data_IF_496365365706
#
_entry.id   IF_496365365706
#
_cell.length_a   1.000
_cell.length_b   1.000
_cell.length_c   1.000
_cell.angle_alpha   90.00
_cell.angle_beta   90.00
_cell.angle_gamma   90.00
#
_symmetry.space_group_name_H-M   'P 1'
#
loop_
_entity.id
_entity.type
_entity.pdbx_description
1 polymer ?
#
# COMPACT_ATOMS: atom_id res chain seq x y z
N UNK A 1 32.72 -41.21 2.80
CA UNK A 1 32.13 -39.97 2.70
C UNK A 1 30.69 -40.29 3.26
N UNK A 2 30.75 -39.70 4.60
CA UNK A 2 29.23 -40.26 4.98
C UNK A 2 28.35 -38.88 4.86
N UNK A 3 27.42 -38.78 3.89
CA UNK A 3 26.37 -37.73 3.64
C UNK A 3 25.69 -37.72 5.11
N UNK A 4 25.86 -36.50 5.51
CA UNK A 4 24.87 -36.13 7.32
C UNK A 4 23.49 -36.04 6.33
N UNK A 5 22.71 -36.51 6.59
CA UNK A 5 21.44 -36.53 6.58
C UNK A 5 20.76 -35.53 7.92
N UNK A 6 20.64 -34.66 6.95
CA UNK A 6 19.60 -33.55 7.73
C UNK A 6 18.17 -33.91 8.63
N UNK A 7 18.56 -34.07 9.70
CA UNK A 7 16.82 -34.87 10.25
C UNK A 7 15.44 -34.08 9.45
N UNK A 8 14.70 -34.46 8.57
CA UNK A 8 13.93 -34.36 7.92
C UNK A 8 12.45 -33.33 9.17
N UNK A 9 12.51 -32.90 9.97
CA UNK A 9 12.11 -31.86 11.31
C UNK A 9 12.83 -30.45 10.67
N UNK A 10 13.72 -30.45 10.41
CA UNK A 10 14.70 -29.44 10.88
C UNK A 10 14.17 -28.42 9.36
N UNK A 11 13.46 -28.33 8.15
CA UNK A 11 13.24 -27.91 7.20
C UNK A 11 11.25 -27.96 6.28
N UNK A 12 10.66 -28.41 7.59
CA UNK A 12 9.43 -28.00 7.52
C UNK A 12 9.60 -26.47 7.41
N UNK A 13 9.24 -25.85 6.39
CA UNK A 13 9.03 -24.52 6.21
C UNK A 13 7.40 -24.06 6.56
N UNK A 14 7.13 -23.14 7.39
CA UNK A 14 5.95 -23.12 7.47
C UNK A 14 4.81 -22.00 6.67
N UNK A 15 3.77 -22.77 5.81
CA UNK A 15 2.53 -21.98 5.45
C UNK A 15 1.88 -21.08 6.17
N UNK A 16 1.77 -19.23 6.32
CA UNK A 16 0.82 -18.81 6.60
C UNK A 16 -0.34 -18.24 6.17
N UNK A 17 -1.38 -18.94 6.13
CA UNK A 17 -2.64 -18.40 5.55
C UNK A 17 -2.93 -16.77 6.22
N UNK A 18 -4.11 -16.67 5.14
CA UNK A 18 -4.49 -15.54 5.73
C UNK A 18 -5.62 -15.42 6.60
N UNK A 19 -6.14 -16.42 7.31
CA UNK A 19 -6.88 -16.66 8.89
C UNK A 19 -5.68 -16.29 9.61
N UNK A 20 -4.46 -17.24 9.36
CA UNK A 20 -3.40 -16.67 10.56
C UNK A 20 -2.50 -15.20 10.78
N UNK A 21 -2.40 -15.16 9.59
CA UNK A 21 -2.01 -13.08 9.70
C UNK A 21 -3.43 -12.51 10.09
N UNK A 22 -4.36 -12.49 9.98
CA UNK A 22 -5.43 -11.94 10.18
C UNK A 22 -5.56 -11.72 11.89
N UNK A 23 -5.08 -12.56 12.47
CA UNK A 23 -5.10 -12.42 13.99
C UNK A 23 -4.26 -12.17 14.97
N UNK A 24 -3.01 -11.72 13.64
CA UNK A 24 -1.87 -11.61 14.62
C UNK A 24 -1.34 -9.54 13.95
N UNK A 25 -2.01 -9.58 12.87
CA UNK A 25 -1.19 -8.37 12.09
C UNK A 25 -2.29 -7.15 11.75
N UNK A 26 -2.11 -6.13 13.43
CA UNK A 26 -2.96 -4.86 13.24
C UNK A 26 -2.40 -3.70 13.15
N UNK A 27 -3.33 -2.96 12.06
CA UNK A 27 -2.94 -1.60 11.86
C UNK A 27 -2.43 -0.74 12.86
N UNK A 28 -2.46 -1.07 13.94
CA UNK A 28 -2.11 0.46 14.77
C UNK A 28 -0.19 -0.22 14.96
N UNK A 29 -0.07 -1.53 14.68
CA UNK A 29 1.02 -2.22 14.92
C UNK A 29 2.03 -1.97 13.49
N UNK A 30 0.96 -1.98 12.69
CA UNK A 30 1.50 -2.21 11.34
C UNK A 30 2.50 -0.28 10.62
N UNK A 31 1.03 0.64 11.42
CA UNK A 31 1.32 1.88 10.91
C UNK A 31 2.63 2.60 11.04
N UNK A 32 3.41 2.34 12.11
CA UNK A 32 4.54 2.39 12.72
C UNK A 32 5.70 1.87 12.27
N UNK A 33 5.41 0.43 11.75
CA UNK A 33 6.31 -0.73 10.74
C UNK A 33 6.54 0.28 9.94
N UNK A 34 5.24 0.31 9.09
CA UNK A 34 5.65 1.51 7.86
C UNK A 34 6.29 2.58 7.65
N UNK A 35 6.01 3.01 8.81
CA UNK A 35 7.06 4.62 8.76
C UNK A 35 8.70 4.30 8.99
N UNK A 36 8.94 3.09 10.04
CA UNK A 36 10.42 3.11 10.01
C UNK A 36 10.53 2.53 8.78
N UNK A 37 10.17 1.61 7.95
CA UNK A 37 10.57 0.64 6.60
C UNK A 37 10.91 1.86 6.04
N UNK A 38 9.88 3.09 5.26
CA UNK A 38 10.59 4.23 4.24
C UNK A 38 11.43 4.64 4.72
N UNK A 39 11.22 5.32 6.43
CA UNK A 39 12.95 5.95 6.59
C UNK A 39 14.12 4.98 5.96
N UNK A 40 13.84 3.74 6.51
CA UNK A 40 15.04 2.97 6.20
C UNK A 40 15.14 2.89 4.52
N UNK A 41 14.40 2.98 3.58
CA UNK A 41 14.27 2.63 2.33
C UNK A 41 14.78 4.25 1.85
N UNK A 42 14.37 5.42 2.26
CA UNK A 42 14.93 6.29 1.78
C UNK A 42 16.60 6.97 2.49
N UNK A 43 16.66 6.24 3.45
CA UNK A 43 18.27 6.35 3.62
C UNK A 43 18.87 4.82 3.20
N UNK A 44 18.81 4.47 2.78
CA UNK A 44 19.73 3.55 1.71
C UNK A 44 20.26 2.22 2.62
N UNK A 45 19.07 2.14 3.59
CA UNK A 45 19.45 1.16 4.39
C UNK A 45 18.95 -0.15 4.26
N UNK A 46 18.43 -0.40 3.12
CA UNK A 46 17.29 -1.48 2.15
C UNK A 46 17.90 -1.65 0.66
N UNK A 47 18.14 -2.79 0.33
CA UNK A 47 18.32 -3.58 -0.67
C UNK A 47 17.01 -4.03 -1.62
N UNK A 48 16.63 -3.26 -2.59
CA UNK A 48 15.53 -3.65 -3.24
C UNK A 48 15.77 -2.79 -4.88
N UNK A 49 15.71 -3.60 -5.63
CA UNK A 49 15.28 -3.11 -7.03
C UNK A 49 13.95 -2.79 -7.27
N UNK A 50 13.59 -1.61 -8.41
CA UNK A 50 12.31 -1.57 -8.56
C UNK A 50 11.95 -2.91 -9.41
N UNK A 51 10.60 -3.70 -9.09
CA UNK A 51 9.96 -4.86 -9.03
C UNK A 51 10.32 -5.02 -10.68
N UNK A 52 10.49 -6.96 -11.15
CA UNK A 52 10.09 -7.16 -12.39
C UNK A 52 8.70 -7.54 -12.90
N UNK A 53 8.33 -7.09 -13.97
CA UNK A 53 7.15 -7.42 -14.20
C UNK A 53 6.71 -8.74 -15.52
N UNK A 54 6.34 -9.67 -15.46
CA UNK A 54 6.56 -10.72 -16.75
C UNK A 54 4.62 -10.57 -16.99
N UNK A 55 4.82 -9.82 -18.08
CA UNK A 55 3.20 -9.95 -18.92
C UNK A 55 3.02 -11.04 -19.42
N UNK A 56 1.66 -11.52 -19.09
CA UNK A 56 1.32 -13.29 -19.46
C UNK A 56 -0.18 -12.67 -20.25
N UNK A 57 -0.03 -11.67 -21.46
CA UNK A 57 -0.26 -11.28 -22.50
C UNK A 57 -1.90 -12.32 -22.36
N UNK A 58 -1.80 -13.61 -23.15
CA UNK A 58 -3.17 -14.46 -23.34
C UNK A 58 -4.20 -14.52 -22.18
N UNK A 59 -3.79 -14.28 -20.97
CA UNK A 59 -4.98 -13.98 -20.06
C UNK A 59 -5.22 -12.49 -19.28
N UNK A 60 -4.63 -11.47 -20.01
CA UNK A 60 -4.74 -10.25 -19.26
C UNK A 60 -3.70 -10.03 -17.93
N UNK A 61 -3.20 -10.91 -18.04
CA UNK A 61 -2.71 -10.95 -16.45
C UNK A 61 -0.77 -10.27 -16.81
N UNK A 62 -0.97 -10.52 -15.67
CA UNK A 62 0.74 -10.09 -15.27
C UNK A 62 1.55 -11.02 -13.69
N UNK A 63 2.55 -11.30 -13.63
CA UNK A 63 3.15 -11.33 -12.60
C UNK A 63 4.18 -10.62 -11.95
N UNK A 64 4.13 -9.94 -10.97
CA UNK A 64 5.36 -9.02 -10.58
C UNK A 64 6.37 -9.68 -9.40
N UNK A 65 7.68 -9.75 -9.53
CA UNK A 65 8.66 -9.74 -8.79
C UNK A 65 8.88 -9.21 -7.80
N UNK A 66 9.32 -8.99 -6.41
CA UNK A 66 9.25 -7.67 -6.13
C UNK A 66 10.13 -8.50 -4.55
N UNK A 67 11.88 -8.45 -5.27
CA UNK A 67 12.71 -8.86 -3.59
C UNK A 67 12.70 -7.97 -3.07
N UNK A 68 13.40 -7.99 -1.78
CA UNK A 68 14.13 -6.85 -0.80
C UNK A 68 15.44 -7.87 0.33
N UNK A 69 15.76 -7.39 0.41
CA UNK A 69 16.75 -7.29 2.10
C UNK A 69 16.96 -5.94 2.78
N UNK A 70 16.05 -6.54 4.10
CA UNK A 70 15.58 -5.59 4.77
C UNK A 70 15.88 -6.27 6.40
N UNK A 71 17.19 -5.39 7.08
CA UNK A 71 17.78 -5.93 7.99
C UNK A 71 18.15 -7.18 8.06
N UNK A 72 17.46 -7.95 9.53
CA UNK A 72 18.29 -9.74 9.21
C UNK A 72 16.93 -10.45 8.29
N UNK A 73 16.38 -10.33 7.87
CA UNK A 73 15.66 -10.53 6.84
C UNK A 73 15.80 -10.56 5.46
N UNK A 74 15.40 -11.04 4.21
CA UNK A 74 15.33 -10.67 2.79
C UNK A 74 14.24 -11.62 2.46
N UNK A 75 14.16 -11.41 0.87
CA UNK A 75 12.96 -12.07 0.68
C UNK A 75 12.42 -11.71 -0.34
N UNK A 76 10.88 -11.82 -1.24
CA UNK A 76 10.52 -11.63 -2.23
C UNK A 76 8.72 -11.46 -2.22
N UNK A 77 7.88 -10.95 -2.57
CA UNK A 77 6.78 -11.09 -2.60
C UNK A 77 6.48 -11.06 -4.48
N UNK A 78 5.98 -12.63 -4.37
CA UNK A 78 5.35 -12.95 -5.96
C UNK A 78 3.78 -12.04 -6.23
N UNK A 79 3.49 -11.53 -6.80
CA UNK A 79 2.08 -10.76 -7.26
C UNK A 79 1.55 -11.31 -8.28
N UNK A 80 0.28 -11.69 -8.22
CA UNK A 80 -0.42 -12.09 -9.62
C UNK A 80 -1.75 -10.97 -9.82
N UNK A 81 -1.59 -10.34 -10.72
CA UNK A 81 -2.73 -9.16 -11.38
C UNK A 81 -3.84 -10.24 -12.29
N UNK A 82 -5.04 -10.69 -12.16
CA UNK A 82 -5.72 -11.07 -13.57
C UNK A 82 -7.01 -9.71 -13.18
N UNK A 83 -7.45 -8.71 -13.89
CA UNK A 83 -8.36 -7.99 -13.99
C UNK A 83 -9.67 -9.40 -14.19
N UNK A 84 -9.51 -9.93 -14.64
CA UNK A 84 -10.67 -10.39 -14.91
C UNK A 84 -11.18 -11.82 -14.43
N UNK A 85 -10.25 -11.81 -13.23
CA UNK A 85 -11.31 -12.94 -12.20
C UNK A 85 -11.71 -13.12 -12.08
N UNK A 86 -12.84 -11.72 -11.89
CA UNK A 86 -14.30 -11.41 -10.96
C UNK A 86 -15.21 -12.47 -11.65
N UNK A 87 -14.62 -12.67 -12.93
CA UNK A 87 -16.13 -13.55 -13.82
C UNK A 87 -15.99 -15.01 -13.27
N UNK A 88 -14.93 -15.44 -12.76
CA UNK A 88 -14.37 -16.90 -12.09
C UNK A 88 -14.76 -17.24 -11.08
N UNK A 89 -15.28 -15.89 -9.97
CA UNK A 89 -15.19 -16.01 -8.56
C UNK A 89 -14.23 -16.08 -7.93
N UNK A 90 -12.70 -15.51 -8.43
CA UNK A 90 -11.80 -15.50 -7.79
C UNK A 90 -11.09 -14.04 -7.36
N UNK A 91 -10.17 -13.47 -6.59
CA UNK A 91 -9.84 -12.52 -6.68
C UNK A 91 -8.61 -11.92 -7.51
N UNK A 92 -8.89 -10.50 -7.32
CA UNK A 92 -7.83 -10.01 -9.53
C UNK A 92 -6.80 -10.31 -9.10
N UNK A 93 -6.22 -9.78 -7.54
CA UNK A 93 -5.11 -9.82 -7.11
C UNK A 93 -4.46 -11.28 -6.00
N UNK A 94 -3.62 -11.69 -6.08
CA UNK A 94 -2.88 -12.89 -5.53
C UNK A 94 -1.71 -12.88 -5.61
N UNK A 95 -1.40 -13.27 -3.90
CA UNK A 95 0.36 -13.12 -3.49
C UNK A 95 0.67 -13.93 -2.86
N UNK A 96 1.60 -14.21 -2.92
CA UNK A 96 2.72 -14.95 -1.82
C UNK A 96 3.41 -14.17 -1.47
N UNK A 97 4.73 -14.73 -0.56
CA UNK A 97 5.53 -13.91 0.31
C UNK A 97 6.02 -14.63 1.11
N UNK A 98 7.54 -14.60 0.31
CA UNK A 98 8.88 -15.71 1.19
C UNK A 98 9.71 -14.78 1.75
N UNK A 99 10.06 -15.67 2.89
CA UNK A 99 10.74 -14.85 4.00
C UNK A 99 12.03 -15.87 4.09
N UNK A 100 13.40 -15.50 4.29
CA UNK A 100 15.04 -16.01 4.88
C UNK A 100 15.23 -15.12 5.50
N UNK A 101 15.99 -15.67 6.31
CA UNK A 101 17.34 -15.40 7.47
C UNK A 101 18.22 -13.64 6.30
N UNK A 102 18.69 -13.22 6.00
CA UNK A 102 19.61 -12.58 5.46
C UNK A 102 21.19 -13.23 5.93
N UNK A 103 21.38 -13.77 6.79
CA UNK A 103 22.66 -14.18 7.49
C UNK A 103 22.68 -15.81 7.00
N UNK A 104 21.78 -16.00 6.75
CA UNK A 104 21.99 -17.91 6.71
C UNK A 104 21.29 -18.09 4.72
N UNK A 105 20.46 -17.82 4.92
CA UNK A 105 19.61 -17.65 3.56
C UNK A 105 18.77 -18.72 4.01
N UNK A 106 18.44 -19.43 5.64
CA UNK A 106 17.43 -20.19 5.70
C UNK A 106 16.06 -19.71 5.40
N UNK A 107 14.90 -20.51 4.94
CA UNK A 107 13.75 -20.34 4.89
C UNK A 107 13.11 -19.91 6.36
N UNK A 108 12.38 -19.01 6.60
CA UNK A 108 11.62 -18.35 7.87
C UNK A 108 10.27 -18.95 7.64
N UNK A 109 9.70 -18.53 6.67
CA UNK A 109 8.18 -18.30 6.50
C UNK A 109 7.66 -18.50 4.83
N UNK A 110 6.54 -18.93 4.40
CA UNK A 110 6.00 -18.24 3.59
C UNK A 110 4.40 -17.78 3.60
N UNK A 111 3.74 -16.50 3.30
CA UNK A 111 2.77 -16.16 3.57
C UNK A 111 1.35 -15.89 2.75
N UNK A 112 0.55 -16.11 2.87
CA UNK A 112 -0.40 -15.40 1.70
C UNK A 112 -0.13 -13.94 1.91
N UNK A 113 -0.16 -13.17 0.52
CA UNK A 113 0.39 -11.81 0.58
C UNK A 113 -0.34 -11.08 0.23
N UNK A 114 -2.10 -11.72 -0.08
CA UNK A 114 -3.18 -11.20 0.02
C UNK A 114 -3.34 -9.64 0.76
N UNK A 115 -3.57 -10.13 2.12
CA UNK A 115 -3.76 -9.56 3.28
C UNK A 115 -2.95 -8.82 4.09
N UNK A 116 -1.25 -9.15 3.73
CA UNK A 116 -0.44 -8.19 4.16
C UNK A 116 -0.53 -6.90 2.54
N UNK A 117 -0.32 -7.25 1.80
CA UNK A 117 -0.72 -6.08 0.70
C UNK A 117 -1.70 -5.06 0.77
N UNK A 118 -3.03 -5.88 1.14
CA UNK A 118 -4.32 -4.68 1.31
C UNK A 118 -3.73 -3.89 2.74
N UNK A 119 -3.27 -4.76 3.59
CA UNK A 119 -3.26 -3.73 4.61
C UNK A 119 -1.95 -2.78 5.43
N UNK A 120 -0.58 -3.31 4.42
CA UNK A 120 0.54 -2.49 4.20
C UNK A 120 0.14 -1.04 3.32
N UNK A 121 -0.47 -1.19 2.46
CA UNK A 121 -0.32 -0.27 1.27
C UNK A 121 -1.55 1.00 2.16
N UNK A 122 -2.74 0.61 2.80
CA UNK A 122 -3.53 1.75 3.71
C UNK A 122 -2.93 2.08 4.95
N UNK A 123 -1.93 0.84 5.56
CA UNK A 123 -1.15 1.30 6.40
C UNK A 123 0.11 2.69 6.15
N UNK A 124 0.67 2.82 4.56
CA UNK A 124 1.71 3.64 4.19
C UNK A 124 1.00 5.22 4.04
N UNK A 125 -0.52 4.47 3.45
CA UNK A 125 -1.14 6.23 3.23
C UNK A 125 -1.96 6.54 4.70
N UNK A 126 -1.98 6.14 5.66
CA UNK A 126 -2.27 6.24 7.21
C UNK A 126 -1.04 7.06 7.65
N UNK A 127 0.59 6.35 7.51
CA UNK A 127 1.53 7.16 7.38
C UNK A 127 1.51 9.22 6.80
N UNK A 128 1.51 8.57 5.54
CA UNK A 128 1.31 9.81 4.74
C UNK A 128 0.14 11.43 5.32
N UNK A 129 -0.72 10.37 5.61
CA UNK A 129 -2.00 10.83 6.12
C UNK A 129 -1.67 11.73 7.39
N UNK A 130 -1.18 11.43 8.71
CA UNK A 130 -0.72 11.44 10.20
C UNK A 130 0.15 12.69 9.61
N UNK A 131 1.30 12.40 9.12
CA UNK A 131 2.12 13.59 8.75
C UNK A 131 2.21 14.58 7.53
N UNK A 132 0.86 14.62 6.25
CA UNK A 132 0.82 15.30 5.75
C UNK A 132 -0.27 16.24 5.62
N UNK A 133 -1.67 15.67 6.17
CA UNK A 133 -2.91 15.80 6.46
C UNK A 133 -2.53 17.04 7.89
N UNK A 134 -3.29 18.50 6.91
CA UNK A 134 -4.07 18.92 8.34
C UNK A 134 -4.54 18.30 9.88
N UNK A 135 -3.90 18.07 10.69
CA UNK A 135 -4.74 18.25 12.04
C UNK A 135 -5.99 17.98 12.04
N UNK A 136 -6.03 19.44 11.37
CA UNK A 136 -7.73 19.42 11.63
C UNK A 136 -8.96 18.60 10.23
N UNK A 137 -7.99 18.20 10.06
CA UNK A 137 -8.78 17.44 8.86
C UNK A 137 -9.90 16.93 9.18
N UNK A 138 -11.28 17.03 8.60
CA UNK A 138 -12.60 16.64 9.09
C UNK A 138 -13.21 16.13 7.58
N UNK A 139 -12.66 16.10 6.43
CA UNK A 139 -13.52 15.51 5.17
C UNK A 139 -12.56 14.45 4.48
N UNK A 140 -13.47 13.32 4.36
CA UNK A 140 -12.45 12.08 3.12
C UNK A 140 -13.66 11.87 2.18
N UNK A 141 -12.82 11.59 1.75
CA UNK A 141 -13.18 11.27 0.00
C UNK A 141 -12.59 10.00 -0.74
N UNK A 142 -13.02 8.99 -0.98
CA UNK A 142 -13.02 7.63 -1.39
C UNK A 142 -13.35 7.40 -2.64
N UNK A 143 -12.31 7.55 -3.27
CA UNK A 143 -12.57 6.67 -4.87
C UNK A 143 -12.46 5.29 -5.13
N UNK A 144 -13.17 4.80 -4.67
CA UNK A 144 -13.25 3.30 -4.89
C UNK A 144 -13.87 2.59 -4.29
N UNK A 145 -14.34 1.17 -4.12
CA UNK A 145 -15.46 0.52 -3.51
C UNK A 145 -14.82 -0.78 -3.17
N UNK A 146 -13.67 -1.56 -3.61
CA UNK A 146 -13.08 -2.89 -3.35
C UNK A 146 -12.78 -2.46 -2.06
N UNK A 147 -11.63 -3.73 -1.74
CA UNK A 147 -10.52 -3.80 -0.77
C UNK A 147 -9.77 -3.03 -0.16
N UNK A 148 -9.11 -2.25 -1.35
CA UNK A 148 -8.27 -1.12 -0.68
C UNK A 148 -8.81 0.14 -0.15
N UNK A 149 -10.25 0.13 -0.57
CA UNK A 149 -10.85 1.55 -0.15
C UNK A 149 -11.72 0.91 1.40
N UNK A 150 -11.75 -0.16 1.58
CA UNK A 150 -12.12 -0.60 3.32
C UNK A 150 -10.71 -0.48 3.85
N UNK A 151 -9.78 -0.68 3.62
CA UNK A 151 -8.59 -0.86 4.44
C UNK A 151 -7.95 0.38 4.33
N UNK A 152 -7.89 1.44 3.94
CA UNK A 152 -7.54 2.87 3.79
C UNK A 152 -8.85 3.54 4.54
N UNK A 153 -10.04 3.39 4.57
CA UNK A 153 -10.77 3.88 5.62
C UNK A 153 -10.56 3.30 6.94
N UNK A 154 -10.00 1.94 7.34
CA UNK A 154 -10.01 1.46 8.84
C UNK A 154 -8.47 2.37 9.15
N UNK A 155 -7.66 2.24 8.32
CA UNK A 155 -6.55 2.58 7.98
C UNK A 155 -6.27 4.57 8.97
N UNK A 156 -6.80 5.57 7.75
CA UNK A 156 -6.97 6.58 8.32
C UNK A 156 -8.05 6.96 9.19
N UNK A 157 -9.10 6.22 9.37
CA UNK A 157 -9.34 6.48 11.01
C UNK A 157 -8.77 5.97 12.37
N UNK A 158 -7.26 5.75 12.10
CA UNK A 158 -6.50 5.48 13.33
C UNK A 158 -5.64 6.56 13.79
N UNK A 159 -5.69 7.69 12.61
CA UNK A 159 -5.02 8.58 12.23
C UNK A 159 -5.68 9.72 12.34
N UNK A 160 -7.01 10.12 11.84
CA UNK A 160 -7.58 11.53 11.84
C UNK A 160 -8.97 10.82 12.08
N UNK A 161 -10.43 12.24 12.86
CA UNK A 161 -11.60 11.68 12.80
C UNK A 161 -12.01 12.57 11.82
N UNK A 162 -12.87 11.66 11.05
CA UNK A 162 -13.65 12.20 10.34
C UNK A 162 -14.86 12.40 10.69
N UNK A 163 -15.65 13.37 9.96
CA UNK A 163 -16.98 13.21 10.38
C UNK A 163 -17.77 13.65 9.03
N UNK A 164 -16.85 13.90 8.06
CA UNK A 164 -17.57 13.88 6.57
C UNK A 164 -17.16 13.00 5.65
N UNK A 165 -17.87 11.88 5.38
CA UNK A 165 -17.29 10.71 4.14
C UNK A 165 -17.93 10.16 3.44
N UNK A 166 -17.34 10.46 2.04
CA UNK A 166 -17.99 10.28 0.98
C UNK A 166 -17.52 9.37 -0.28
N UNK A 167 -18.20 8.88 -0.68
CA UNK A 167 -17.92 7.41 -1.31
C UNK A 167 -17.83 8.23 -3.23
N UNK A 168 -17.03 7.65 -4.01
CA UNK A 168 -17.71 7.20 -5.21
C UNK A 168 -16.66 6.27 -5.90
N UNK A 169 -17.45 5.35 -6.95
CA UNK A 169 -17.02 4.02 -7.27
C UNK A 169 -18.34 4.09 -9.03
N UNK A 170 -16.91 3.66 -9.91
CA UNK A 170 -17.34 3.43 -11.20
C UNK A 170 -18.74 3.08 -11.48
N UNK A 171 -19.10 2.15 -10.56
CA UNK A 171 -20.42 1.35 -9.79
C UNK A 171 -21.55 2.07 -8.80
N UNK A 172 -22.43 2.25 -9.05
CA UNK A 172 -23.21 3.54 -8.29
C UNK A 172 -23.66 2.45 -6.98
N UNK A 173 -23.83 1.15 -7.43
CA UNK A 173 -24.77 0.15 -6.56
C UNK A 173 -23.74 -0.26 -5.17
N UNK A 174 -21.83 -0.54 -6.09
CA UNK A 174 -20.90 -0.55 -5.11
C UNK A 174 -19.91 0.48 -4.52
N UNK A 175 -20.67 1.54 -4.91
CA UNK A 175 -19.95 2.78 -4.53
C UNK A 175 -21.48 2.71 -3.08
N UNK A 176 -22.80 2.48 -3.10
CA UNK A 176 -23.87 2.42 -2.19
C UNK A 176 -23.75 1.77 -1.06
N UNK A 177 -23.28 0.49 -1.17
CA UNK A 177 -22.98 -0.61 -0.71
C UNK A 177 -22.25 -0.50 0.57
N UNK A 178 -20.71 0.33 -0.01
CA UNK A 178 -19.52 0.60 0.90
C UNK A 178 -19.87 1.34 1.28
N UNK A 179 -20.67 2.80 1.25
CA UNK A 179 -21.19 3.55 2.24
C UNK A 179 -21.72 3.61 3.29
N UNK A 180 -23.25 2.77 2.95
CA UNK A 180 -23.40 2.03 3.91
C UNK A 180 -23.23 1.15 4.88
N UNK A 181 -22.00 0.54 4.20
CA UNK A 181 -21.17 -0.13 5.06
C UNK A 181 -20.18 -0.01 6.48
N UNK A 182 -19.78 1.64 6.30
CA UNK A 182 -19.13 2.22 6.96
C UNK A 182 -19.60 3.55 7.34
N UNK A 183 -21.10 4.11 7.22
CA UNK A 183 -21.88 5.15 7.68
C UNK A 183 -21.52 6.30 6.16
N UNK A 184 -20.85 6.52 5.14
CA UNK A 184 -20.88 7.35 4.53
C UNK A 184 -21.75 7.95 3.23
N UNK A 185 -21.59 8.78 2.59
CA UNK A 185 -22.47 9.33 1.41
C UNK A 185 -22.00 8.70 0.22
N UNK A 186 -22.95 8.04 -0.82
CA UNK A 186 -22.48 7.79 -1.86
C UNK A 186 -22.76 8.82 -2.91
N UNK A 187 -21.77 9.77 -4.30
CA UNK A 187 -21.94 10.65 -4.40
C UNK A 187 -21.40 10.21 -5.57
N UNK A 188 -20.99 11.72 -6.61
CA UNK A 188 -20.31 11.83 -7.65
C UNK A 188 -19.22 11.92 -7.44
N UNK A 189 -18.19 11.52 -7.95
CA UNK A 189 -16.62 12.11 -8.06
C UNK A 189 -16.83 13.23 -8.00
N UNK A 190 -16.94 14.33 -8.43
CA UNK A 190 -16.54 15.80 -8.15
C UNK A 190 -17.38 15.74 -7.05
N UNK A 191 -18.07 15.81 -6.62
CA UNK A 191 -19.10 15.83 -5.36
C UNK A 191 -18.39 15.19 -3.60
N UNK A 192 -17.72 14.37 -3.98
CA UNK A 192 -17.11 13.45 -3.33
C UNK A 192 -15.86 14.21 -3.02
N UNK A 193 -14.99 14.89 -3.98
CA UNK A 193 -14.00 15.12 -3.68
C UNK A 193 -13.98 16.75 -3.27
N UNK A 194 -14.88 17.50 -4.19
CA UNK A 194 -14.81 18.77 -3.50
C UNK A 194 -14.99 19.01 -1.90
N UNK A 195 -13.82 20.41 -1.41
CA UNK A 195 -14.52 20.79 -0.01
C UNK A 195 -13.80 19.51 1.01
N UNK A 196 -13.28 17.82 0.08
CA UNK A 196 -12.57 17.20 1.06
C UNK A 196 -11.05 17.76 1.69
N UNK A 197 -10.42 16.96 3.06
CA UNK A 197 -9.36 17.26 3.54
C UNK A 197 -8.74 16.23 3.00
N UNK A 198 -9.14 14.96 2.65
CA UNK A 198 -8.31 14.00 2.57
C UNK A 198 -9.10 13.56 1.43
N UNK A 199 -8.38 12.94 0.26
CA UNK A 199 -8.89 12.33 -0.75
C UNK A 199 -7.91 11.19 -0.81
N UNK A 200 -8.26 9.73 -1.18
CA UNK A 200 -7.92 8.46 -1.40
C UNK A 200 -8.68 8.04 -2.65
N UNK A 201 -7.22 7.49 -3.76
CA UNK A 201 -8.39 7.51 -5.25
C UNK A 201 -7.60 5.46 -4.85
N UNK A 202 -8.03 4.85 -4.82
CA UNK A 202 -7.81 3.37 -4.81
C UNK A 202 -8.67 2.39 -5.89
N UNK A 203 -8.72 2.86 -7.11
CA UNK A 203 -9.20 2.45 -8.75
C UNK A 203 -8.27 1.82 -9.50
N UNK A 204 -8.88 0.78 -10.46
CA UNK A 204 -8.33 0.69 -11.40
C UNK A 204 -8.87 1.37 -12.93
N UNK A 205 -9.12 2.92 -13.02
CA UNK A 205 -9.08 3.35 -13.99
C UNK A 205 -7.66 3.89 -14.84
N UNK A 206 -8.17 3.57 -16.22
CA UNK A 206 -6.94 3.60 -17.08
C UNK A 206 -7.47 5.84 -17.48
N UNK A 207 -7.80 6.55 -16.83
CA UNK A 207 -8.33 7.82 -17.17
C UNK A 207 -8.36 8.39 -15.59
N UNK A 208 -8.06 9.85 -15.72
CA UNK A 208 -8.20 10.75 -14.64
C UNK A 208 -9.73 10.36 -13.69
N UNK A 209 -9.66 10.36 -12.71
CA UNK A 209 -10.92 10.41 -11.98
C UNK A 209 -10.85 11.04 -10.82
N UNK A 210 -9.83 12.50 -10.60
CA UNK A 210 -10.13 13.55 -9.79
C UNK A 210 -9.08 14.92 -10.74
N UNK A 211 -10.16 15.64 -10.53
CA UNK A 211 -9.55 17.00 -11.34
C UNK A 211 -8.91 18.02 -10.10
N UNK A 212 -7.86 18.76 -11.08
CA UNK A 212 -7.40 19.54 -10.09
C UNK A 212 -8.01 20.88 -9.48
N UNK A 213 -9.31 20.86 -10.35
CA UNK A 213 -10.12 22.10 -10.64
C UNK A 213 -11.10 21.77 -9.08
N UNK A 214 -11.27 20.48 -8.61
CA UNK A 214 -12.12 20.21 -7.66
C UNK A 214 -11.24 20.50 -6.24
N UNK A 215 -10.35 20.30 -6.49
CA UNK A 215 -9.15 19.66 -5.48
C UNK A 215 -9.38 21.58 -4.21
N UNK A 216 -9.24 21.20 -3.29
CA UNK A 216 -9.18 23.03 -2.66
C UNK A 216 -7.91 22.71 -1.92
N UNK A 217 -7.32 24.33 -1.56
CA UNK A 217 -6.08 24.26 -0.64
C UNK A 217 -6.25 23.76 0.15
N UNK A 218 -5.01 23.13 0.77
CA UNK A 218 -4.44 22.40 1.77
C UNK A 218 -4.69 20.77 1.85
N UNK A 219 -5.46 20.53 0.87
CA UNK A 219 -6.00 19.05 0.32
C UNK A 219 -4.87 18.18 0.04
N UNK A 220 -4.85 16.66 1.31
CA UNK A 220 -3.90 15.82 0.52
C UNK A 220 -4.81 14.64 0.18
N UNK A 221 -3.89 14.38 -1.15
CA UNK A 221 -4.70 13.10 -2.17
C UNK A 221 -3.49 11.68 -2.18
N UNK A 222 -3.84 10.70 -1.50
CA UNK A 222 -3.22 9.55 -1.64
C UNK A 222 -3.74 9.07 -2.99
N UNK A 223 -2.74 8.69 -3.81
CA UNK A 223 -3.09 8.22 -5.22
C UNK A 223 -2.63 6.45 -5.21
N UNK A 224 -3.29 5.54 -4.92
CA UNK A 224 -2.88 4.35 -4.61
C UNK A 224 -2.87 3.96 -5.65
N UNK A 225 -4.35 4.01 -6.64
CA UNK A 225 -4.79 2.61 -7.64
C UNK A 225 -4.35 2.35 -8.44
N UNK A 226 -3.64 3.44 -9.63
CA UNK A 226 -2.91 3.26 -10.62
C UNK A 226 -1.68 2.74 -10.73
N UNK A 227 -1.41 1.48 -11.45
CA UNK A 227 -0.16 1.60 -11.21
C UNK A 227 0.07 0.96 -12.74
N UNK A 228 1.75 1.44 -13.21
CA UNK A 228 1.95 1.08 -14.70
C UNK A 228 1.69 2.85 -15.39
N UNK A 229 2.76 3.12 -16.44
CA UNK A 229 3.17 3.99 -16.78
C UNK A 229 2.35 4.94 -17.60
N UNK A 230 1.07 4.34 -18.41
CA UNK A 230 0.19 4.78 -18.96
C UNK A 230 -1.24 4.86 -18.24
N UNK A 231 -0.93 4.49 -16.91
CA UNK A 231 -2.53 4.29 -15.96
C UNK A 231 -2.57 5.86 -15.38
N UNK A 232 -3.33 6.32 -15.44
CA UNK A 232 -3.99 7.64 -13.61
C UNK A 232 -4.98 7.97 -13.43
N UNK A 233 -4.98 7.86 -11.67
CA UNK A 233 -6.04 8.83 -11.51
C UNK A 233 -5.92 9.92 -11.16
N UNK A 234 -5.00 10.82 -11.18
CA UNK A 234 -5.41 12.23 -10.98
C UNK A 234 -4.82 13.06 -12.32
N UNK A 235 -5.82 14.00 -12.53
CA UNK A 235 -5.31 14.92 -13.83
C UNK A 235 -3.49 16.24 -13.97
N UNK A 236 -3.61 16.49 -15.22
CA UNK A 236 -2.10 17.33 -14.76
C UNK A 236 -2.43 18.74 -13.51
N UNK A 237 -3.83 18.84 -13.62
CA UNK A 237 -3.64 20.12 -12.46
C UNK A 237 -3.67 19.53 -10.93
N UNK A 238 -4.53 18.55 -10.73
CA UNK A 238 -4.47 17.71 -9.49
C UNK A 238 -2.89 17.41 -9.62
N UNK A 239 -2.23 17.26 -10.44
CA UNK A 239 -0.11 16.62 -10.17
C UNK A 239 0.74 17.88 -10.15
N UNK A 240 0.12 19.39 -10.05
CA UNK A 240 1.11 20.41 -10.20
C UNK A 240 1.28 21.14 -8.86
N UNK A 241 0.50 20.39 -7.79
CA UNK A 241 1.26 20.67 -6.36
C UNK A 241 2.64 20.02 -5.63
N UNK A 242 2.85 19.79 -4.33
CA UNK A 242 3.73 19.06 -3.99
C UNK A 242 3.42 17.49 -4.02
N UNK A 243 4.34 16.83 -5.40
CA UNK A 243 4.34 14.93 -4.99
C UNK A 243 5.06 14.59 -4.25
N UNK A 244 4.81 13.95 -3.26
CA UNK A 244 5.38 12.89 -2.56
C UNK A 244 5.48 11.60 -3.13
N UNK A 245 6.33 10.76 -3.10
CA UNK A 245 6.49 9.33 -3.36
C UNK A 245 6.84 8.31 -2.58
N UNK A 246 6.88 6.83 -2.55
CA UNK A 246 7.22 6.04 -1.64
C UNK A 246 8.57 5.67 -2.45
N UNK A 247 8.74 5.50 -3.54
CA UNK A 247 9.97 5.46 -4.06
C UNK A 247 10.01 6.43 -5.51
N UNK A 248 11.08 7.23 -5.58
CA UNK A 248 11.53 7.90 -6.30
C UNK A 248 11.61 7.30 -8.04
N UNK A 249 13.18 6.41 -8.21
CA UNK A 249 12.93 5.37 -8.95
C UNK A 249 12.23 4.83 -9.46
N UNK A 250 10.86 4.21 -8.44
CA UNK A 250 9.71 3.46 -8.91
C UNK A 250 8.80 4.49 -9.79
N UNK A 251 8.68 5.77 -9.40
CA UNK A 251 7.73 6.48 -10.04
C UNK A 251 8.13 7.43 -11.21
N UNK A 252 9.58 7.57 -11.31
CA UNK A 252 10.05 7.52 -12.91
C UNK A 252 9.30 6.90 -13.95
N UNK A 253 9.58 5.30 -13.31
CA UNK A 253 9.48 4.07 -14.34
C UNK A 253 7.75 3.87 -14.60
N UNK A 254 6.84 3.95 -13.18
CA UNK A 254 5.81 2.81 -13.31
C UNK A 254 4.62 3.82 -12.79
N UNK A 255 4.72 5.34 -12.90
CA UNK A 255 3.69 5.92 -12.16
C UNK A 255 3.18 6.43 -13.55
N UNK A 256 2.05 6.15 -14.01
CA UNK A 256 1.29 7.49 -14.90
C UNK A 256 0.71 8.39 -14.58
N UNK A 257 0.40 8.65 -13.45
CA UNK A 257 0.22 10.11 -13.25
C UNK A 257 1.50 11.08 -12.86
N UNK A 258 2.43 10.48 -12.41
CA UNK A 258 3.96 11.48 -12.48
C UNK A 258 4.57 11.72 -14.01
N UNK A 259 4.51 10.73 -14.49
CA UNK A 259 5.02 10.24 -15.80
C UNK A 259 4.22 11.54 -17.01
N UNK A 260 2.93 11.10 -17.37
CA UNK A 260 1.82 11.95 -17.90
C UNK A 260 1.58 13.40 -17.45
N UNK A 261 1.87 13.54 -16.25
CA UNK A 261 2.00 15.17 -15.82
C UNK A 261 3.00 15.49 -16.12
N UNK A 262 3.95 14.83 -16.00
CA UNK A 262 5.64 15.63 -16.11
C UNK A 262 6.11 16.31 -14.59
N UNK A 263 5.31 15.34 -13.71
CA UNK A 263 5.47 16.18 -12.01
C UNK A 263 6.85 15.96 -11.58
N UNK A 264 7.57 16.98 -11.22
CA UNK A 264 8.49 17.19 -10.45
C UNK A 264 7.99 16.22 -9.02
N UNK A 265 9.06 14.97 -8.52
CA UNK A 265 8.94 14.70 -6.72
C UNK A 265 9.61 15.81 -6.23
N UNK A 266 8.92 16.12 -5.05
CA UNK A 266 9.41 16.68 -3.89
C UNK A 266 10.34 16.26 -2.92
N UNK A 267 9.43 14.65 -2.71
CA UNK A 267 10.25 13.94 -1.89
C UNK A 267 10.20 12.52 -1.61
N UNK A 268 10.41 11.86 -1.21
CA UNK A 268 9.92 10.48 -0.81
C UNK A 268 9.17 10.54 0.34
N UNK A 269 8.43 9.69 0.91
CA UNK A 269 8.18 10.00 2.14
C UNK A 269 8.77 9.65 3.81
N UNK A 270 9.68 8.56 2.93
CA UNK A 270 10.73 8.22 4.18
C UNK A 270 11.28 9.47 4.32
N UNK A 271 11.96 10.24 3.66
CA UNK A 271 12.95 11.40 3.88
C UNK A 271 12.04 12.81 4.52
N UNK A 272 10.92 12.75 4.76
CA UNK A 272 9.71 13.19 5.40
C UNK A 272 9.68 12.74 6.73
N UNK A 273 9.33 11.97 6.80
CA UNK A 273 9.25 10.98 7.90
C UNK A 273 10.40 10.66 8.84
N UNK A 274 11.88 11.05 8.08
CA UNK A 274 13.63 11.18 9.01
C UNK A 274 14.00 12.78 8.98
N UNK A 275 12.69 13.37 8.75
CA UNK A 275 13.32 15.17 8.34
C UNK A 275 14.45 15.33 8.16
N UNK A 276 14.44 14.47 6.79
CA UNK A 276 15.75 15.19 5.75
C UNK A 276 15.67 15.91 5.13
N UNK A 277 14.19 15.94 5.11
CA UNK A 277 13.76 17.05 3.70
C UNK A 277 12.39 18.07 4.36
N UNK A 278 12.12 19.14 4.02
CA UNK A 278 11.31 19.74 4.54
C UNK A 278 9.90 19.38 4.08
N UNK A 279 9.02 19.73 5.12
CA UNK A 279 7.33 18.96 4.78
C UNK A 279 7.17 20.40 3.33
N UNK A 280 6.41 19.51 2.44
CA UNK A 280 6.17 20.73 1.38
C UNK A 280 5.25 22.00 1.79
N UNK A 281 5.48 23.20 1.65
CA UNK A 281 4.75 24.26 1.41
C UNK A 281 4.01 24.67 0.11
N UNK A 282 2.25 23.59 -0.58
CA UNK A 282 1.92 23.81 -1.14
C UNK A 282 0.23 23.60 -0.69
N UNK A 283 -0.28 24.29 -1.82
CA UNK A 283 -2.06 24.19 -1.73
C UNK A 283 -2.43 22.61 -2.05
N UNK A 284 -1.89 22.15 -3.13
CA UNK A 284 -2.43 20.58 -2.78
C UNK A 284 -0.87 20.02 -2.80
N UNK A 285 -0.74 18.70 -2.18
CA UNK A 285 -0.26 17.60 -1.78
C UNK A 285 -0.84 16.36 -2.31
N UNK A 286 0.01 15.72 -3.52
CA UNK A 286 -0.35 14.21 -3.75
C UNK A 286 0.75 13.54 -3.00
N UNK A 287 0.51 12.48 -2.63
CA UNK A 287 1.34 11.16 -1.72
C UNK A 287 0.72 10.04 -3.04
N UNK A 288 1.58 9.84 -3.84
CA UNK A 288 1.55 8.81 -4.55
C UNK A 288 2.68 7.47 -4.35
N UNK A 289 1.61 6.24 -4.32
CA UNK A 289 2.09 5.09 -3.34
C UNK A 289 2.22 3.83 -4.97
N UNK A 290 2.87 3.58 -5.01
CA UNK A 290 3.12 2.40 -5.99
C UNK A 290 3.40 1.09 -5.45
N UNK A 291 3.96 0.86 -3.83
CA UNK A 291 4.03 0.07 -2.99
C UNK A 291 5.54 -0.65 -3.25
N UNK A 292 5.79 -0.89 -1.95
CA UNK A 292 7.50 -1.14 -2.15
C UNK A 292 7.52 -2.59 -1.56
N UNK A 293 8.51 -3.12 -2.01
CA UNK A 293 8.91 -4.91 -1.36
C UNK A 293 9.62 -4.81 0.55
N UNK A 294 9.80 -3.25 0.68
CA UNK A 294 10.12 -3.82 2.11
C UNK A 294 8.76 -3.39 2.96
N UNK A 295 8.29 -3.12 2.14
CA UNK A 295 6.67 -2.85 3.25
C UNK A 295 6.28 -4.03 3.50
N UNK A 296 5.93 -4.97 2.20
CA UNK A 296 5.84 -6.42 2.40
C UNK A 296 6.57 -7.35 3.43
N UNK A 297 7.63 -7.05 3.26
CA UNK A 297 8.46 -7.84 4.18
C UNK A 297 8.95 -6.93 5.72
N UNK A 298 8.01 -5.40 6.10
CA UNK A 298 8.19 -5.16 7.17
C UNK A 298 6.92 -5.58 8.08
N UNK A 299 5.97 -5.78 6.77
CA UNK A 299 4.65 -6.45 7.51
C UNK A 299 4.69 -7.89 7.63
N UNK A 300 5.21 -8.62 7.22
CA UNK A 300 5.36 -10.05 7.49
C UNK A 300 6.80 -10.56 8.26
N UNK A 301 7.33 -9.53 8.81
CA UNK A 301 8.23 -9.64 9.55
C UNK A 301 7.57 -9.18 11.42
N UNK A 302 6.71 -8.52 11.16
CA UNK A 302 5.66 -7.82 12.34
C UNK A 302 4.94 -9.53 12.63
N UNK A 303 4.41 -9.74 11.24
CA UNK A 303 4.03 -11.12 11.52
C UNK A 303 4.79 -12.20 12.35
N UNK A 304 5.35 -12.14 12.08
CA UNK A 304 6.45 -13.62 12.53
C UNK A 304 7.17 -13.14 14.03
N UNK A 305 7.18 -12.27 14.24
CA UNK A 305 7.37 -11.66 15.84
C UNK A 305 6.37 -11.46 16.38
N UNK A 306 4.93 -11.53 16.17
CA UNK A 306 3.87 -11.83 17.09
C UNK A 306 3.50 -12.73 17.08
N UNK A 307 3.98 -14.00 16.13
CA UNK A 307 3.96 -15.56 16.36
C UNK A 307 4.70 -16.14 17.36
N UNK A 308 5.69 -15.36 17.44
CA UNK A 308 6.71 -15.60 18.61
C UNK A 308 6.44 -15.37 19.84
N UNK A 309 5.74 -14.37 19.90
CA UNK A 309 5.88 -13.75 21.47
C UNK A 309 4.66 -14.33 21.98
N UNK A 310 3.40 -14.87 21.49
CA UNK A 310 2.91 -15.36 21.46
C UNK A 310 2.63 -16.90 21.74
N UNK A 311 4.20 -17.43 20.94
CA UNK A 311 4.28 -18.96 21.81
C UNK A 311 4.60 -19.20 23.10
N UNK A 312 5.33 -18.14 23.38
CA UNK A 312 6.46 -17.81 24.41
C UNK A 312 5.20 -17.40 25.81
N UNK A 313 4.39 -16.59 25.31
CA UNK A 313 3.34 -16.54 26.95
C UNK A 313 2.19 -17.38 27.10
N UNK A 314 2.19 -18.69 25.99
CA UNK A 314 1.31 -20.05 26.55
C UNK A 314 2.49 -20.58 26.95
N UNK A 315 3.68 -20.72 26.73
CA UNK A 315 4.76 -22.31 27.71
C UNK A 315 4.78 -21.51 29.03
N UNK A 316 4.28 -20.24 29.43
CA UNK A 316 4.55 -19.68 30.58
C UNK A 316 3.56 -19.62 31.48
N UNK A 317 2.47 -20.52 31.27
CA UNK A 317 1.13 -20.32 31.66
C UNK A 317 1.12 -21.86 32.22
#
# INVERSE_FOLDING_TARGET
MTVNTIPSSALAIPFLVEAAIRRVLRLEDLIPAMECALIDFSSGRVQQPVRSIISISQYDGFMGIMPAVYGDIMGAKLVNLYPNNGARGLPTHLAIIAIFRSETGEPLAIMDGRLITELRTAAVSAAATKLLASKKAKALAILGSGVQARAHFRALALVREFDDIRVWSRDSQHAQTFAEEIGATATSAEDAVRGADVVVTCTNSPEPIVRGAWLKSGVLVNAVGAVGPKRRELDNEAMRGAVVVDSRDAALQESGDVLLAQAPIHAELGELLAGTKPLPKSETTVFKSLGLAVEDLAAAKLVLQTLEDSRLTTHAS
#
